data_IF_530031955674
#
_entry.id   IF_530031955674
#
_cell.length_a   1.000
_cell.length_b   1.000
_cell.length_c   1.000
_cell.angle_alpha   90.00
_cell.angle_beta   90.00
_cell.angle_gamma   90.00
#
_symmetry.space_group_name_H-M   'P 1'
#
loop_
_entity.id
_entity.type
_entity.pdbx_description
1 polymer ?
#
# COMPACT_ATOMS: atom_id res chain seq x y z
N UNK A 1 4.47 14.62 6.07
CA UNK A 1 3.31 14.55 5.34
C UNK A 1 3.01 15.26 4.24
N UNK A 2 2.62 15.32 2.88
CA UNK A 2 2.43 15.75 1.95
C UNK A 2 0.57 15.26 1.29
N UNK A 3 0.28 16.94 0.74
CA UNK A 3 -0.80 17.35 0.07
C UNK A 3 -0.98 16.55 -1.31
N UNK A 4 -1.91 15.54 -1.45
CA UNK A 4 -1.61 15.65 -2.56
C UNK A 4 -2.97 15.63 -3.60
N UNK A 5 -3.98 16.07 -3.38
CA UNK A 5 -5.57 16.59 -3.64
C UNK A 5 -6.19 17.71 -2.85
N UNK A 6 -6.86 18.66 -3.41
CA UNK A 6 -7.30 19.60 -2.18
C UNK A 6 -8.29 18.58 -1.43
N UNK A 7 -9.09 17.66 -1.85
CA UNK A 7 -10.24 17.10 -1.03
C UNK A 7 -10.00 15.98 -0.13
N UNK A 8 -8.54 15.66 -0.32
CA UNK A 8 -7.75 14.62 0.95
C UNK A 8 -7.10 15.06 1.78
N UNK A 9 -6.94 14.59 2.98
CA UNK A 9 -5.92 14.91 3.96
C UNK A 9 -4.79 14.76 3.45
N UNK A 10 -3.88 15.57 4.33
CA UNK A 10 -2.06 15.25 4.30
C UNK A 10 -2.12 14.21 4.52
N UNK A 11 -1.15 13.10 3.91
CA UNK A 11 -0.84 11.51 3.59
C UNK A 11 0.58 11.52 4.27
N UNK A 12 0.63 10.69 4.19
CA UNK A 12 1.98 10.27 5.14
C UNK A 12 3.42 9.72 4.24
N UNK A 13 3.05 10.43 2.67
CA UNK A 13 4.25 9.92 1.84
C UNK A 13 5.46 11.31 2.12
N UNK A 14 6.49 10.55 1.93
CA UNK A 14 7.73 11.17 1.57
C UNK A 14 7.71 12.33 0.32
N UNK A 15 8.29 13.70 0.71
CA UNK A 15 8.11 15.07 -0.47
C UNK A 15 8.36 14.10 -1.39
N UNK A 16 10.38 13.65 -1.25
CA UNK A 16 10.83 13.03 -2.79
C UNK A 16 9.73 11.73 -3.10
N UNK A 17 9.06 11.47 -2.63
CA UNK A 17 8.20 10.06 -3.16
C UNK A 17 7.27 10.58 -3.86
N UNK A 18 6.26 11.83 -3.64
CA UNK A 18 5.30 12.34 -4.51
C UNK A 18 5.78 13.17 -5.26
N UNK A 19 7.43 14.05 -5.12
CA UNK A 19 8.02 14.30 -6.58
C UNK A 19 8.41 13.67 -7.73
N UNK A 20 8.48 12.58 -7.07
CA UNK A 20 9.12 11.33 -8.26
C UNK A 20 7.47 10.85 -8.84
N UNK A 21 6.44 10.71 -8.08
CA UNK A 21 5.34 10.24 -8.74
C UNK A 21 4.92 11.02 -9.45
N UNK A 22 5.18 12.89 -9.44
CA UNK A 22 4.42 13.59 -10.37
C UNK A 22 5.29 13.86 -11.31
N UNK A 23 6.68 13.64 -11.43
CA UNK A 23 7.85 13.67 -12.49
C UNK A 23 7.02 12.24 -13.72
N UNK A 24 6.91 11.13 -12.51
CA UNK A 24 6.53 10.03 -13.39
C UNK A 24 4.98 10.29 -14.34
N UNK A 25 4.26 11.00 -13.70
CA UNK A 25 3.58 11.67 -14.46
C UNK A 25 2.00 11.55 -13.72
N UNK A 26 2.17 10.71 -12.37
CA UNK A 26 0.67 10.51 -11.73
C UNK A 26 -0.12 11.24 -11.25
N UNK A 27 -1.50 11.26 -11.64
CA UNK A 27 -2.38 12.55 -11.30
C UNK A 27 -3.12 11.80 -10.42
N UNK A 28 -3.56 12.52 -9.84
CA UNK A 28 -5.24 11.70 -8.23
C UNK A 28 -6.25 12.56 -9.08
N UNK A 29 -7.06 11.56 -8.86
CA UNK A 29 -8.77 11.97 -8.93
C UNK A 29 -9.62 11.71 -7.96
N UNK A 30 -10.81 12.53 -7.38
CA UNK A 30 -11.37 12.22 -6.89
C UNK A 30 -12.89 12.39 -7.17
N UNK A 31 -13.52 11.33 -7.67
CA UNK A 31 -14.86 11.46 -7.96
C UNK A 31 -15.89 12.35 -7.27
N UNK A 32 -15.81 11.91 -5.75
CA UNK A 32 -17.28 12.88 -5.33
C UNK A 32 -16.27 12.78 -4.04
N UNK A 33 -16.25 13.45 -3.32
CA UNK A 33 -15.71 13.56 -2.00
C UNK A 33 -16.41 13.77 -0.74
N UNK A 34 -17.38 13.39 -1.28
CA UNK A 34 -18.94 13.40 -0.09
C UNK A 34 -19.85 12.45 -0.05
N UNK A 35 -19.23 11.08 -0.88
CA UNK A 35 -19.70 9.71 -1.32
C UNK A 35 -19.47 8.76 0.13
N UNK A 36 -20.11 8.19 0.54
CA UNK A 36 -19.95 7.29 1.09
C UNK A 36 -19.20 5.88 0.78
N UNK A 37 -18.88 5.53 -0.65
CA UNK A 37 -18.45 4.40 -1.16
C UNK A 37 -17.04 4.74 -1.06
N UNK A 38 -15.83 3.91 -0.73
CA UNK A 38 -14.53 4.13 -0.09
C UNK A 38 -14.36 3.16 -1.66
N UNK A 39 -12.59 3.46 -1.39
CA UNK A 39 -11.78 2.72 -2.50
C UNK A 39 -11.42 3.47 -3.89
N UNK A 40 -10.93 2.99 -4.74
CA UNK A 40 -9.90 3.36 -5.72
C UNK A 40 -9.40 2.60 -6.99
N UNK A 41 -8.80 3.31 -7.82
CA UNK A 41 -8.26 2.04 -8.77
C UNK A 41 -7.11 2.92 -9.52
N UNK A 42 -6.13 1.85 -9.97
CA UNK A 42 -4.58 2.63 -10.11
C UNK A 42 -4.76 2.27 -11.59
N UNK A 43 -4.79 3.35 -13.16
CA UNK A 43 -4.72 3.32 -14.38
C UNK A 43 -3.32 3.52 -14.27
N UNK A 44 -2.52 2.34 -15.16
CA UNK A 44 -1.00 2.68 -15.24
C UNK A 44 -0.89 3.01 -16.58
N UNK A 45 -1.73 2.49 -17.52
CA UNK A 45 -1.48 3.09 -19.13
C UNK A 45 -2.11 4.85 -19.04
N UNK A 46 -2.49 5.49 -17.96
CA UNK A 46 -3.40 6.82 -17.88
C UNK A 46 -2.46 7.32 -16.89
N UNK A 47 -1.72 6.66 -15.99
CA UNK A 47 -0.69 7.60 -14.44
C UNK A 47 -1.80 7.94 -13.76
N UNK A 48 -3.00 7.57 -13.50
CA UNK A 48 -4.19 7.58 -13.03
C UNK A 48 -4.42 7.13 -11.54
N UNK A 49 -4.54 7.90 -10.28
CA UNK A 49 -5.36 7.33 -9.40
C UNK A 49 -6.58 7.94 -8.81
N UNK A 50 -7.48 6.94 -9.39
CA UNK A 50 -9.38 7.67 -9.42
C UNK A 50 -10.05 7.02 -8.03
N UNK A 51 -10.12 7.99 -7.38
CA UNK A 51 -10.90 7.44 -6.32
C UNK A 51 -12.29 7.72 -6.02
N UNK A 52 -13.16 7.03 -5.58
CA UNK A 52 -14.41 7.16 -5.14
C UNK A 52 -14.79 8.02 -4.43
N UNK A 53 -14.17 8.10 -2.96
CA UNK A 53 -14.08 9.50 -2.21
C UNK A 53 -12.99 10.09 -1.42
N UNK A 54 -12.89 10.91 -0.98
CA UNK A 54 -11.96 11.32 0.09
C UNK A 54 -11.60 10.20 1.22
N UNK A 55 -11.11 9.00 0.72
CA UNK A 55 -10.74 7.95 2.11
C UNK A 55 -9.45 8.14 1.76
N UNK A 56 -8.60 8.28 2.48
CA UNK A 56 -7.31 8.18 3.07
C UNK A 56 -6.60 7.07 2.80
N UNK A 57 -7.46 5.92 3.39
CA UNK A 57 -6.64 4.31 3.40
C UNK A 57 -7.00 4.31 1.85
N UNK A 58 -8.15 4.43 1.37
CA UNK A 58 -7.46 4.09 -0.29
C UNK A 58 -6.67 4.61 -1.23
N UNK A 59 -6.09 6.23 -0.46
CA UNK A 59 -5.31 7.02 -1.46
C UNK A 59 -4.46 6.13 -1.09
N UNK A 60 -3.80 6.07 0.05
CA UNK A 60 -2.78 5.21 0.44
C UNK A 60 -2.44 3.80 -0.67
N UNK A 61 -3.40 3.29 -0.69
CA UNK A 61 -3.55 1.98 -1.54
C UNK A 61 -3.42 2.02 -3.04
N UNK A 62 -3.94 3.24 -3.77
CA UNK A 62 -3.73 3.40 -5.03
C UNK A 62 -2.41 3.89 -5.36
N UNK A 63 -2.12 5.01 -4.46
CA UNK A 63 -0.36 5.52 -4.62
C UNK A 63 0.29 4.86 -4.42
N UNK A 64 0.25 3.52 -3.71
CA UNK A 64 1.17 2.34 -3.47
C UNK A 64 1.05 1.34 -4.73
N UNK A 65 0.34 1.32 -5.19
CA UNK A 65 0.18 1.07 -6.95
C UNK A 65 1.05 1.56 -7.84
N UNK A 66 0.48 2.81 -7.48
CA UNK A 66 1.56 3.79 -8.47
C UNK A 66 2.86 3.54 -7.99
N UNK A 67 3.47 3.51 -7.04
CA UNK A 67 4.88 3.39 -6.97
C UNK A 67 5.26 2.32 -7.17
N UNK A 68 5.09 1.33 -6.52
CA UNK A 68 5.37 0.03 -7.38
C UNK A 68 5.48 -0.87 -8.27
N UNK A 69 4.42 0.30 -9.52
CA UNK A 69 3.95 -0.23 -10.62
C UNK A 69 6.20 -0.25 -11.49
N UNK A 70 7.13 0.64 -10.85
CA UNK A 70 8.43 0.84 -11.44
C UNK A 70 9.13 -0.37 -11.16
N UNK A 71 9.27 -0.60 -9.63
CA UNK A 71 10.36 -1.31 -9.37
C UNK A 71 9.68 -2.99 -8.76
N UNK A 72 8.71 -3.41 -9.18
CA UNK A 72 7.77 -4.37 -9.45
C UNK A 72 8.20 -5.45 -10.56
N UNK A 73 8.47 -4.67 -11.70
CA UNK A 73 9.52 -4.67 -13.26
C UNK A 73 10.73 -5.68 -12.95
N UNK A 74 11.58 -5.71 -11.61
CA UNK A 74 12.63 -6.17 -11.43
C UNK A 74 11.88 -7.20 -10.58
N UNK A 75 12.28 -8.60 -11.23
CA UNK A 75 11.81 -9.95 -10.97
C UNK A 75 12.29 -10.47 -9.78
N UNK A 76 13.56 -9.61 -8.67
CA UNK A 76 14.14 -10.51 -7.95
C UNK A 76 13.37 -9.63 -6.82
N UNK A 77 13.04 -8.53 -7.15
CA UNK A 77 12.60 -7.06 -6.13
C UNK A 77 11.57 -7.74 -5.81
N UNK A 78 10.18 -7.97 -6.87
CA UNK A 78 8.72 -8.71 -6.59
C UNK A 78 9.00 -10.03 -5.93
N UNK A 79 9.65 -10.74 -6.08
CA UNK A 79 9.94 -12.17 -5.70
C UNK A 79 10.14 -12.14 -3.84
N UNK A 80 11.49 -11.09 -3.69
CA UNK A 80 11.74 -10.89 -2.22
C UNK A 80 10.66 -10.28 -1.77
N UNK A 81 10.15 -9.27 -2.21
CA UNK A 81 8.80 -9.11 -0.97
C UNK A 81 8.08 -9.73 -0.83
N UNK A 82 7.03 -11.01 -1.94
CA UNK A 82 6.10 -11.60 -1.53
C UNK A 82 6.77 -12.84 -0.59
N UNK A 83 7.99 -12.96 -0.38
CA UNK A 83 8.54 -13.93 0.83
C UNK A 83 8.74 -13.22 1.84
N UNK A 84 9.07 -11.80 1.74
CA UNK A 84 8.48 -11.31 3.01
C UNK A 84 7.60 -11.18 3.68
N UNK A 85 6.27 -11.15 3.07
CA UNK A 85 4.86 -10.89 3.17
C UNK A 85 4.80 -12.65 3.49
N UNK A 86 5.24 -13.54 3.00
CA UNK A 86 5.06 -14.68 3.44
C UNK A 86 5.55 -14.85 4.83
N UNK A 87 6.55 -14.57 5.06
CA UNK A 87 7.73 -14.64 6.35
C UNK A 87 6.55 -13.51 7.23
N UNK A 88 5.80 -12.32 6.90
CA UNK A 88 5.11 -11.66 8.06
C UNK A 88 4.11 -12.25 8.20
N UNK A 89 3.12 -13.73 7.72
CA UNK A 89 2.00 -13.85 8.01
C UNK A 89 2.33 -15.28 8.94
N UNK A 90 3.81 -15.00 9.24
CA UNK A 90 4.12 -15.64 10.21
C UNK A 90 4.44 -15.44 11.58
N UNK A 91 4.60 -13.94 11.55
CA UNK A 91 5.23 -12.93 12.49
C UNK A 91 3.69 -13.30 13.47
N UNK A 92 4.93 -13.46 14.99
CA UNK A 92 4.23 -13.68 16.66
C UNK A 92 4.72 -12.49 17.22
N UNK A 93 5.40 -11.37 16.76
CA UNK A 93 5.55 -10.03 18.01
C UNK A 93 4.40 -9.07 17.66
N UNK A 94 3.77 -9.23 18.79
CA UNK A 94 2.58 -8.85 19.06
C UNK A 94 1.92 -7.15 18.50
N UNK A 95 3.81 -6.50 18.23
CA UNK A 95 3.85 -5.04 17.83
C UNK A 95 2.93 -5.27 16.72
N UNK A 96 3.50 -5.85 15.50
CA UNK A 96 3.33 -6.68 14.28
C UNK A 96 2.21 -7.10 13.40
N UNK A 97 0.90 -7.19 14.84
CA UNK A 97 0.05 -8.24 14.61
C UNK A 97 -0.86 -7.63 13.24
N UNK A 98 -1.35 -6.55 13.60
CA UNK A 98 -1.98 -5.99 12.31
C UNK A 98 -1.41 -6.57 11.32
N UNK A 99 -0.27 -6.22 11.00
CA UNK A 99 0.66 -6.60 9.30
C UNK A 99 0.38 -8.02 9.44
N UNK A 100 1.19 -9.00 10.58
CA UNK A 100 0.67 -10.20 10.36
C UNK A 100 -0.71 -10.90 9.42
N UNK A 101 -1.81 -10.19 10.63
CA UNK A 101 -3.00 -10.62 10.18
C UNK A 101 -3.52 -10.77 8.91
N UNK A 102 -2.93 -9.01 8.18
CA UNK A 102 -3.07 -8.71 6.41
C UNK A 102 -2.36 -9.94 5.86
N UNK A 103 -1.05 -10.20 6.05
CA UNK A 103 -0.44 -10.87 5.56
C UNK A 103 -0.69 -12.52 5.30
N UNK A 104 -1.24 -12.88 6.89
CA UNK A 104 -1.84 -14.47 7.08
C UNK A 104 -3.39 -14.13 6.09
N UNK A 105 -3.90 -13.28 5.83
CA UNK A 105 -5.10 -13.62 4.73
C UNK A 105 -4.57 -13.74 3.42
N UNK A 106 -3.89 -12.85 3.54
CA UNK A 106 -2.87 -12.75 1.59
C UNK A 106 -2.53 -14.59 1.26
N UNK A 107 -1.42 -14.67 2.09
CA UNK A 107 -0.76 -16.32 2.27
C UNK A 107 -2.19 -17.26 1.70
N UNK A 108 -3.34 -17.25 2.62
CA UNK A 108 -4.00 -18.29 3.34
C UNK A 108 -5.89 -17.75 3.03
N UNK A 109 -5.85 -16.88 2.24
CA UNK A 109 -7.23 -16.32 2.23
C UNK A 109 -8.26 -16.26 3.03
N UNK A 110 -9.63 -15.64 2.98
CA UNK A 110 -10.24 -16.09 3.83
C UNK A 110 -11.48 -16.87 4.10
N UNK A 111 -12.08 -17.79 4.47
CA UNK A 111 -13.14 -18.14 3.95
C UNK A 111 -14.39 -17.42 4.13
N UNK A 112 -14.45 -16.81 4.89
CA UNK A 112 -15.92 -16.56 5.64
C UNK A 112 -16.51 -15.03 4.15
N UNK A 113 -15.24 -14.10 3.71
CA UNK A 113 -15.59 -13.67 2.31
C UNK A 113 -15.29 -14.23 1.18
N UNK A 114 -15.02 -15.50 1.26
CA UNK A 114 -14.47 -16.29 -0.12
C UNK A 114 -12.84 -15.80 -0.67
N UNK A 115 -12.36 -14.74 0.26
CA UNK A 115 -11.17 -14.33 -0.46
C UNK A 115 -10.25 -15.69 -0.85
N UNK A 116 -9.88 -16.11 -1.70
CA UNK A 116 -8.48 -16.98 -1.83
C UNK A 116 -7.62 -16.84 -1.52
N UNK A 117 -6.94 -15.44 -1.05
CA UNK A 117 -5.54 -15.31 -0.94
C UNK A 117 -4.80 -14.58 -2.53
N UNK A 118 -3.56 -14.22 -1.95
CA UNK A 118 -2.96 -13.56 -3.50
C UNK A 118 -1.84 -14.82 -3.48
N UNK A 119 -1.80 -15.31 -3.08
CA UNK A 119 -0.61 -16.65 -3.49
C UNK A 119 -1.78 -17.73 -4.03
N UNK A 120 -1.73 -18.03 -5.22
CA UNK A 120 -2.66 -18.68 -6.17
C UNK A 120 -2.16 -20.57 -5.94
N UNK A 121 -3.31 -21.13 -6.18
CA UNK A 121 -2.78 -23.17 -6.13
C UNK A 121 -1.35 -22.98 -7.78
N UNK A 122 -1.61 -21.88 -8.27
CA UNK A 122 -0.72 -22.72 -10.01
C UNK A 122 0.45 -21.42 -9.66
N UNK A 123 0.83 -21.28 -8.77
CA UNK A 123 2.54 -20.31 -8.15
C UNK A 123 1.88 -18.79 -8.79
N UNK A 124 0.89 -18.32 -9.16
CA UNK A 124 0.69 -17.31 -9.34
C UNK A 124 0.84 -15.83 -8.04
N UNK A 125 1.22 -15.17 -7.90
CA UNK A 125 1.36 -14.09 -6.58
C UNK A 125 0.72 -12.70 -7.52
N UNK A 126 -0.05 -12.24 -6.40
CA UNK A 126 -0.83 -10.85 -6.86
C UNK A 126 0.24 -9.64 -5.89
N UNK A 127 1.56 -9.80 -6.02
CA UNK A 127 2.37 -9.03 -5.13
C UNK A 127 2.17 -7.79 -5.45
N UNK A 128 1.33 -6.76 -6.36
CA UNK A 128 0.66 -5.64 -7.05
C UNK A 128 -0.21 -5.56 -5.23
N UNK A 129 -1.25 -6.45 -5.35
CA UNK A 129 -2.48 -6.14 -4.03
C UNK A 129 -1.88 -5.89 -2.79
N UNK A 130 -0.53 -7.11 -2.71
CA UNK A 130 0.09 -7.77 -1.28
C UNK A 130 1.06 -6.55 -1.07
N UNK A 131 1.33 -5.50 -2.02
CA UNK A 131 2.06 -4.01 -1.56
C UNK A 131 1.21 -3.45 -1.35
N UNK A 132 0.22 -2.85 -1.81
CA UNK A 132 -1.15 -1.77 -1.76
C UNK A 132 -1.54 -2.10 -0.54
N UNK A 133 -1.83 -3.69 -0.75
CA UNK A 133 -3.10 -3.88 0.82
C UNK A 133 -2.60 -3.90 1.84
N UNK A 134 -0.61 -4.11 2.18
CA UNK A 134 -0.19 -3.93 3.63
C UNK A 134 0.12 -2.68 3.53
N UNK A 135 0.45 -1.48 2.36
CA UNK A 135 0.66 0.07 3.00
C UNK A 135 -0.65 0.36 3.45
N UNK A 136 -1.44 0.05 2.77
CA UNK A 136 -2.78 1.05 3.48
C UNK A 136 -3.27 0.27 4.71
N UNK A 137 -2.98 -0.76 4.47
CA UNK A 137 -3.50 -1.73 6.01
C UNK A 137 -2.26 -1.00 7.34
N UNK A 138 -1.29 -0.56 6.69
CA UNK A 138 -0.69 0.17 8.01
C UNK A 138 -0.37 1.41 7.95
N UNK A 139 -1.63 2.38 7.29
CA UNK A 139 -2.14 3.42 6.81
C UNK A 139 -0.79 4.32 6.20
N UNK A 140 0.10 3.71 5.95
CA UNK A 140 1.65 4.49 5.35
C UNK A 140 2.56 4.93 6.48
N UNK A 141 2.26 3.61 7.63
CA UNK A 141 3.40 3.64 9.06
C UNK A 141 3.87 2.68 8.93
N UNK A 142 5.59 3.45 8.27
CA UNK A 142 6.12 1.74 7.98
C UNK A 142 7.12 0.98 9.21
N UNK A 143 6.89 2.17 10.35
CA UNK A 143 7.04 1.24 11.98
C UNK A 143 6.25 0.55 12.27
N UNK A 144 4.86 0.38 12.03
CA UNK A 144 4.74 -0.48 12.14
C UNK A 144 4.64 -2.41 11.35
N UNK A 145 5.75 -2.19 10.74
CA UNK A 145 6.12 -3.64 9.82
C UNK A 145 7.38 -3.77 10.77
N UNK A 146 7.73 -5.44 10.43
CA UNK A 146 9.26 -6.20 11.24
C UNK A 146 10.17 -5.20 10.18
N UNK A 147 11.65 -5.07 10.46
CA UNK A 147 12.51 -4.34 9.55
C UNK A 147 13.04 -5.19 8.57
N UNK A 148 12.95 -6.24 8.38
CA UNK A 148 13.07 -6.87 7.24
C UNK A 148 12.22 -7.01 5.91
N UNK A 149 10.72 -6.75 6.12
CA UNK A 149 9.88 -5.59 5.06
C UNK A 149 9.87 -4.29 5.04
N UNK A 150 9.72 -3.66 6.22
CA UNK A 150 10.20 -2.35 6.05
C UNK A 150 11.07 -1.09 5.19
N UNK A 151 11.69 -1.72 5.08
CA UNK A 151 12.80 -1.26 3.57
C UNK A 151 12.01 -1.22 2.16
N UNK A 152 10.92 -2.20 2.15
CA UNK A 152 9.83 -1.59 0.73
C UNK A 152 9.02 -0.72 0.99
N UNK A 153 9.15 0.13 2.18
CA UNK A 153 8.29 1.34 2.12
C UNK A 153 9.06 2.50 3.09
N UNK A 154 9.95 2.27 3.00
CA UNK A 154 10.67 3.78 4.09
C UNK A 154 10.99 4.81 2.67
N UNK A 155 10.85 4.18 1.33
CA UNK A 155 11.13 5.75 0.19
C UNK A 155 9.94 5.97 -0.11
N UNK A 156 8.75 5.16 0.19
CA UNK A 156 7.61 6.19 -0.02
C UNK A 156 6.85 6.92 0.94
N UNK A 157 7.08 5.92 1.87
CA UNK A 157 6.42 7.10 3.43
C UNK A 157 7.60 7.56 4.87
N UNK A 158 7.11 8.04 5.08
CA UNK A 158 7.77 9.00 6.18
C UNK A 158 8.15 8.29 7.21
N UNK A 159 8.98 7.55 7.52
CA UNK A 159 9.55 6.82 9.16
C UNK A 159 9.34 7.47 10.24
N UNK A 160 9.30 8.77 10.20
CA UNK A 160 9.35 9.75 11.54
C UNK A 160 8.15 10.15 12.60
N UNK A 161 7.05 9.58 11.39
CA UNK A 161 5.19 10.55 11.89
C UNK A 161 5.64 9.22 13.03
N UNK A 162 5.74 9.38 14.33
CA UNK A 162 5.81 9.05 15.24
C UNK A 162 4.11 10.44 15.88
N UNK A 163 3.30 10.79 16.02
CA UNK A 163 2.35 11.96 16.41
C UNK A 163 3.08 13.24 17.08
N UNK A 164 3.87 13.86 16.58
CA UNK A 164 4.29 14.77 17.45
C UNK A 164 2.66 15.84 16.97
N UNK A 165 1.92 16.02 17.78
CA UNK A 165 0.85 16.92 19.05
C UNK A 165 2.49 18.27 19.03
N UNK A 166 2.23 19.34 18.22
CA UNK A 166 2.27 20.19 19.27
C UNK A 166 1.54 21.54 18.57
#
# INVERSE_FOLDING_TARGET
MVKVHADLPPLPLRPRAWQWLQWYGVRVVVKDPHSTRGGGLWWPDKKLVELETAQEEAAIHELAHAWWEEQRKNVSVRTTFSEMVRRLSQETDSRYRRAAGLAYVYEHGDPNTGFKGMFQPDGTIIDWEQYAGLASGIMGQPALLPPYIRGFYTELFDFDNNGEGN
#
